data_IF_547780433912
#
_entry.id   IF_547780433912
#
_cell.length_a   1.000
_cell.length_b   1.000
_cell.length_c   1.000
_cell.angle_alpha   90.00
_cell.angle_beta   90.00
_cell.angle_gamma   90.00
#
_symmetry.space_group_name_H-M   'P 1'
#
loop_
_entity.id
_entity.type
_entity.pdbx_description
1 polymer ?
#
# COMPACT_ATOMS: atom_id res chain seq x y z
N UNK A 1 -7.04 31.79 -5.17
CA UNK A 1 -6.81 30.84 -4.39
C UNK A 1 -7.63 29.77 -5.04
N UNK A 2 -8.95 29.71 -5.74
CA UNK A 2 -10.08 28.96 -5.88
C UNK A 2 -8.91 27.81 -7.15
N UNK A 3 -8.73 28.34 -8.41
CA UNK A 3 -8.33 27.59 -9.15
C UNK A 3 -6.74 26.80 -9.16
N UNK A 4 -5.76 27.00 -8.15
CA UNK A 4 -4.73 26.63 -8.24
C UNK A 4 -5.04 25.55 -7.19
N UNK A 5 -5.78 25.13 -6.16
CA UNK A 5 -5.57 23.89 -5.22
C UNK A 5 -6.65 23.13 -6.34
N UNK A 6 -7.69 24.21 -6.98
CA UNK A 6 -8.18 23.17 -8.48
C UNK A 6 -6.81 22.34 -9.15
N UNK A 7 -5.85 23.30 -9.82
CA UNK A 7 -5.23 22.37 -10.47
C UNK A 7 -3.63 21.65 -10.02
N UNK A 8 -3.71 21.73 -8.26
CA UNK A 8 -3.16 21.05 -8.02
C UNK A 8 -3.52 19.33 -7.36
N UNK A 9 -4.55 19.48 -7.05
CA UNK A 9 -5.92 18.11 -6.80
C UNK A 9 -5.88 17.68 -8.45
N UNK A 10 -5.95 18.37 -9.79
CA UNK A 10 -6.00 17.61 -10.25
C UNK A 10 -4.38 16.60 -11.18
N UNK A 11 -4.05 16.76 -10.11
CA UNK A 11 -2.20 15.45 -10.67
C UNK A 11 -2.78 14.35 -10.06
N UNK A 12 -2.60 13.31 -10.86
CA UNK A 12 -3.11 11.83 -10.94
C UNK A 12 -2.42 11.37 -9.42
N UNK A 13 -1.34 11.41 -8.51
CA UNK A 13 -1.25 10.85 -7.44
C UNK A 13 -2.25 11.79 -6.06
N UNK A 14 -2.39 13.00 -6.16
CA UNK A 14 -3.12 13.66 -5.24
C UNK A 14 -4.83 13.27 -5.50
N UNK A 15 -5.09 12.80 -6.65
CA UNK A 15 -6.38 12.44 -6.99
C UNK A 15 -7.15 11.11 -6.09
N UNK A 16 -5.65 10.08 -6.62
CA UNK A 16 -5.79 9.01 -5.65
C UNK A 16 -5.58 8.98 -4.12
N UNK A 17 -4.87 10.14 -3.52
CA UNK A 17 -4.85 10.13 -1.95
C UNK A 17 -5.94 11.42 -1.94
N UNK A 18 -6.60 11.98 -2.17
CA UNK A 18 -7.69 12.60 -2.05
C UNK A 18 -8.86 11.82 -1.82
N UNK A 19 -9.24 10.96 -3.07
CA UNK A 19 -10.53 9.98 -3.23
C UNK A 19 -10.37 9.13 -2.10
N UNK A 20 -9.21 8.76 -2.10
CA UNK A 20 -8.72 7.76 -0.55
C UNK A 20 -9.02 7.75 0.58
N UNK A 21 -9.00 9.46 1.53
CA UNK A 21 -9.51 10.00 2.30
C UNK A 21 -11.09 9.81 2.29
N UNK A 22 -12.18 10.05 1.42
CA UNK A 22 -13.38 9.79 0.97
C UNK A 22 -13.85 8.33 1.57
N UNK A 23 -13.13 7.65 1.13
CA UNK A 23 -13.38 6.14 1.16
C UNK A 23 -13.25 5.84 2.83
N UNK A 24 -12.04 6.46 2.78
CA UNK A 24 -11.73 5.84 4.54
C UNK A 24 -12.56 5.94 5.39
N UNK A 25 -13.20 7.63 5.19
CA UNK A 25 -14.60 7.82 6.11
C UNK A 25 -15.88 7.13 5.96
N UNK A 26 -15.84 6.81 4.42
CA UNK A 26 -17.32 6.05 4.35
C UNK A 26 -17.21 4.65 4.87
N UNK A 27 -16.00 4.03 4.90
CA UNK A 27 -15.57 2.59 4.87
C UNK A 27 -15.71 2.27 6.88
N UNK A 28 -14.96 3.38 7.19
CA UNK A 28 -15.24 3.22 8.66
C UNK A 28 -16.91 3.97 9.21
N UNK A 29 -17.40 5.10 8.67
CA UNK A 29 -18.95 4.63 9.01
C UNK A 29 -19.52 3.50 8.51
N UNK A 30 -19.50 2.79 7.72
CA UNK A 30 -20.24 1.50 7.64
C UNK A 30 -19.40 0.25 8.62
N UNK A 31 -18.38 0.38 8.62
CA UNK A 31 -17.45 -0.34 10.36
C UNK A 31 -18.46 -0.27 11.50
N UNK A 32 -18.76 0.92 12.12
CA UNK A 32 -19.14 1.27 13.04
C UNK A 32 -21.51 1.06 13.00
N UNK A 33 -21.81 1.31 11.54
CA UNK A 33 -23.06 1.14 11.19
C UNK A 33 -23.13 -0.66 11.32
N UNK A 34 -21.87 -1.77 10.79
CA UNK A 34 -21.80 -2.24 11.48
C UNK A 34 -21.92 -3.53 12.98
N UNK A 35 -22.07 -2.52 13.82
CA UNK A 35 -22.01 -3.22 14.97
C UNK A 35 -23.45 -2.57 15.60
N UNK A 36 -24.72 -1.77 14.73
CA UNK A 36 -25.76 -2.03 14.88
C UNK A 36 -26.52 -3.15 14.44
N UNK A 37 -26.08 -3.99 13.66
CA UNK A 37 -26.87 -5.54 13.36
C UNK A 37 -26.54 -5.69 11.93
N UNK A 38 -26.55 -4.43 11.33
CA UNK A 38 -26.60 -4.89 9.93
C UNK A 38 -25.71 -5.23 9.29
N UNK A 39 -25.55 -6.32 7.92
CA UNK A 39 -24.07 -6.57 7.43
C UNK A 39 -23.72 -5.62 6.82
N UNK A 40 -22.72 -4.61 6.66
CA UNK A 40 -21.85 -4.18 5.51
C UNK A 40 -21.02 -4.71 5.65
N UNK A 41 -20.19 -5.52 6.05
CA UNK A 41 -18.96 -6.48 6.01
C UNK A 41 -18.62 -6.37 4.43
N UNK A 42 -18.79 -6.74 3.72
CA UNK A 42 -18.92 -6.75 2.08
C UNK A 42 -18.14 -5.19 1.69
N UNK A 43 -19.33 -4.21 2.23
CA UNK A 43 -18.77 -3.30 1.28
C UNK A 43 -17.89 -2.10 2.31
N UNK A 44 -17.63 -2.58 3.76
CA UNK A 44 -17.01 -2.04 4.33
C UNK A 44 -15.23 -2.58 3.93
N UNK A 45 -15.06 -3.93 3.82
CA UNK A 45 -13.88 -4.40 3.74
C UNK A 45 -13.33 -3.93 2.01
N UNK A 46 -14.20 -3.81 0.98
CA UNK A 46 -13.75 -3.12 -0.22
C UNK A 46 -13.61 -2.05 -0.33
N UNK A 47 -14.77 -0.93 -0.13
CA UNK A 47 -14.39 0.68 0.09
C UNK A 47 -13.12 0.72 1.10
N UNK A 48 -12.13 0.24 1.53
CA UNK A 48 -11.38 0.35 2.94
C UNK A 48 -10.02 -0.22 1.95
N UNK A 49 -10.30 -1.24 1.64
CA UNK A 49 -8.61 -2.54 1.00
C UNK A 49 -9.13 -1.46 -0.48
N UNK A 50 -9.72 -1.35 -1.30
CA UNK A 50 -9.95 -0.98 -2.68
C UNK A 50 -10.04 0.97 -2.31
N UNK A 51 -10.62 1.03 -2.04
CA UNK A 51 -10.95 2.30 -2.45
C UNK A 51 -10.03 3.46 -1.37
N UNK A 52 -9.39 3.07 0.05
CA UNK A 52 -8.84 3.68 0.40
C UNK A 52 -7.25 3.04 0.48
N UNK A 53 -7.08 2.28 0.81
CA UNK A 53 -5.74 1.26 0.57
C UNK A 53 -4.67 1.30 -0.84
N UNK A 54 -5.45 0.25 -1.23
CA UNK A 54 -4.98 0.07 -2.98
C UNK A 54 -4.76 2.10 -3.39
N UNK A 55 -6.21 2.57 -3.07
CA UNK A 55 -5.83 3.97 -4.03
C UNK A 55 -4.91 4.73 -3.92
N UNK A 56 -4.49 4.63 -2.13
CA UNK A 56 -2.99 5.30 -1.96
C UNK A 56 -1.92 4.95 -2.26
N UNK A 57 -1.59 3.28 -2.30
CA UNK A 57 -0.46 2.67 -2.74
C UNK A 57 -0.51 2.94 -4.17
N UNK A 58 -1.27 3.24 -4.87
CA UNK A 58 -1.59 3.40 -6.73
C UNK A 58 -1.19 5.26 -6.57
N UNK A 59 -1.38 5.75 -5.74
CA UNK A 59 -1.38 7.26 -6.24
C UNK A 59 0.13 7.53 -5.45
N UNK A 60 0.67 6.66 -4.75
CA UNK A 60 2.13 7.02 -3.89
C UNK A 60 3.07 6.02 -5.41
N UNK A 61 2.86 5.26 -5.87
CA UNK A 61 3.62 4.10 -6.81
C UNK A 61 3.75 5.28 -8.02
N UNK A 62 3.06 5.80 -8.44
CA UNK A 62 2.66 6.65 -9.61
C UNK A 62 3.42 8.16 -9.12
N UNK A 63 3.69 8.64 -8.00
CA UNK A 63 4.95 9.58 -7.62
C UNK A 63 6.36 9.02 -7.54
N UNK A 64 6.04 7.75 -6.43
CA UNK A 64 7.25 7.04 -6.13
C UNK A 64 8.70 6.60 -7.53
N UNK A 65 8.08 5.73 -8.75
CA UNK A 65 8.45 5.18 -9.19
C UNK A 65 9.18 6.42 -10.12
N UNK A 66 8.62 7.46 -10.59
CA UNK A 66 9.31 8.64 -11.00
C UNK A 66 10.20 8.94 -10.60
N UNK A 67 10.31 9.76 -9.27
CA UNK A 67 11.10 10.22 -8.41
C UNK A 67 12.59 9.37 -8.31
N UNK A 68 12.18 7.93 -7.98
CA UNK A 68 13.41 7.02 -8.37
C UNK A 68 14.23 7.09 -9.05
N UNK A 69 13.33 6.58 -10.50
CA UNK A 69 14.19 6.68 -11.65
C UNK A 69 14.61 7.82 -12.24
N UNK A 70 14.04 8.95 -11.90
CA UNK A 70 14.07 10.00 -12.47
C UNK A 70 13.51 9.94 -13.61
N UNK A 71 12.75 9.26 -14.01
CA UNK A 71 11.95 9.56 -15.67
C UNK A 71 10.40 9.44 -15.24
N UNK A 72 9.84 10.12 -16.26
CA UNK A 72 8.45 10.48 -16.20
C UNK A 72 7.52 8.52 -16.32
N UNK A 73 6.93 8.76 -15.79
CA UNK A 73 5.78 7.43 -15.97
C UNK A 73 4.99 7.06 -17.48
N UNK A 74 5.50 6.03 -18.07
CA UNK A 74 6.06 5.08 -19.30
C UNK A 74 4.12 5.90 -19.84
N UNK A 75 3.01 6.17 -19.67
CA UNK A 75 1.84 6.61 -20.17
C UNK A 75 0.90 6.81 -18.81
N UNK A 76 0.74 8.65 -18.93
CA UNK A 76 -0.46 9.30 -18.05
C UNK A 76 -1.52 8.95 -18.26
N UNK A 77 -1.75 8.66 -19.72
CA UNK A 77 -3.25 8.10 -19.49
C UNK A 77 -3.60 7.44 -19.25
N UNK A 78 -2.75 5.89 -19.17
CA UNK A 78 -3.20 4.87 -18.61
C UNK A 78 -3.53 4.62 -17.38
N UNK A 79 -2.61 5.52 -16.53
CA UNK A 79 -2.23 5.78 -15.21
C UNK A 79 -3.62 6.04 -14.95
N UNK A 80 -4.19 7.45 -15.36
CA UNK A 80 -4.95 8.32 -15.13
C UNK A 80 -6.72 7.41 -15.56
N UNK A 81 -6.54 6.52 -16.24
CA UNK A 81 -7.44 5.55 -17.34
C UNK A 81 -7.72 4.89 -15.81
N UNK A 82 -6.78 3.92 -14.87
CA UNK A 82 -6.57 2.99 -14.09
C UNK A 82 -7.26 3.95 -13.01
N UNK A 83 -7.42 5.15 -12.40
CA UNK A 83 -7.95 5.91 -11.69
C UNK A 83 -9.41 5.84 -12.18
N UNK A 84 -10.15 6.29 -12.78
CA UNK A 84 -11.62 6.09 -13.31
C UNK A 84 -12.35 4.65 -13.12
N UNK A 85 -11.48 3.82 -13.51
CA UNK A 85 -11.78 2.49 -13.79
C UNK A 85 -11.85 1.74 -12.38
N UNK A 86 -10.93 2.12 -11.17
CA UNK A 86 -10.72 1.72 -9.98
C UNK A 86 -12.07 2.57 -9.11
N UNK A 87 -12.18 3.62 -9.93
CA UNK A 87 -13.49 4.40 -9.00
C UNK A 87 -14.51 3.83 -9.31
N UNK A 88 -14.50 3.91 -10.55
CA UNK A 88 -16.06 3.43 -10.80
C UNK A 88 -16.52 1.84 -10.54
N UNK A 89 -15.76 1.59 -10.97
CA UNK A 89 -15.85 -0.13 -10.28
C UNK A 89 -16.26 -0.56 -9.47
N UNK A 90 -15.40 -0.15 -8.22
CA UNK A 90 -15.69 -0.39 -6.48
C UNK A 90 -16.95 0.25 -6.40
N UNK A 91 -17.64 1.38 -7.01
CA UNK A 91 -19.05 2.39 -6.89
C UNK A 91 -19.71 1.37 -7.45
N UNK A 92 -19.58 0.89 -8.43
CA UNK A 92 -20.82 -0.21 -9.23
C UNK A 92 -21.01 -1.63 -8.68
N UNK A 93 -19.33 -2.14 -8.13
CA UNK A 93 -19.29 -3.66 -7.81
C UNK A 93 -19.92 -3.50 -6.12
N UNK A 94 -20.00 -2.38 -5.24
CA UNK A 94 -20.73 -2.40 -3.77
C UNK A 94 -22.10 -1.79 -3.76
N UNK A 95 -22.27 -1.14 -5.08
CA UNK A 95 -23.66 -0.92 -5.04
C UNK A 95 -24.17 -2.08 -5.71
N UNK A 96 -24.02 -3.00 -6.32
CA UNK A 96 -24.52 -3.68 -7.42
C UNK A 96 -24.63 -5.27 -6.46
N UNK A 97 -23.83 -5.37 -4.96
CA UNK A 97 -23.91 -6.37 -4.60
C UNK A 97 -25.38 -6.88 -4.56
N UNK A 98 -25.28 -8.20 -4.37
CA UNK A 98 -26.26 -9.06 -4.49
C UNK A 98 -27.86 -9.15 -5.88
N UNK A 99 -27.02 -8.23 -7.29
CA UNK A 99 -27.65 -7.81 -8.44
C UNK A 99 -26.38 -8.41 -9.32
N UNK A 100 -26.39 -9.61 -9.78
CA UNK A 100 -25.10 -10.24 -10.45
C UNK A 100 -24.59 -9.75 -11.95
N UNK A 101 -25.69 -9.46 -12.17
CA UNK A 101 -25.05 -8.30 -13.76
C UNK A 101 -24.40 -6.85 -13.38
N UNK A 102 -24.90 -6.16 -11.95
CA UNK A 102 -24.15 -5.15 -12.01
C UNK A 102 -22.46 -5.24 -10.81
N UNK A 103 -22.73 -6.47 -10.54
CA UNK A 103 -21.50 -6.84 -9.75
C UNK A 103 -20.35 -6.97 -10.53
N UNK A 104 -20.73 -7.94 -11.54
CA UNK A 104 -19.84 -8.41 -12.57
C UNK A 104 -19.03 -7.76 -13.48
N UNK A 105 -20.38 -6.31 -13.79
CA UNK A 105 -19.57 -5.24 -14.38
C UNK A 105 -18.73 -4.19 -13.49
N UNK A 106 -19.04 -3.81 -12.08
CA UNK A 106 -18.22 -3.14 -11.27
C UNK A 106 -16.62 -4.21 -10.75
N UNK A 107 -16.51 -5.54 -10.77
CA UNK A 107 -15.76 -6.04 -10.64
C UNK A 107 -14.81 -6.12 -12.05
N UNK A 108 -15.71 -6.43 -13.05
CA UNK A 108 -14.55 -6.26 -14.49
C UNK A 108 -13.86 -5.06 -14.81
N UNK A 109 -14.40 -3.91 -14.48
CA UNK A 109 -13.55 -2.40 -14.29
C UNK A 109 -12.70 -2.24 -12.94
N UNK A 110 -12.76 -2.86 -11.84
CA UNK A 110 -11.69 -3.49 -11.12
C UNK A 110 -10.84 -4.35 -11.38
N UNK A 111 -10.90 -5.18 -12.24
CA UNK A 111 -9.71 -5.63 -12.77
C UNK A 111 -9.38 -5.06 -14.14
N UNK A 112 -9.50 -4.41 -14.28
CA UNK A 112 -9.27 -3.61 -16.14
C UNK A 112 -8.29 -2.77 -15.10
N UNK A 113 -8.56 -1.70 -14.54
CA UNK A 113 -8.07 -0.96 -13.48
C UNK A 113 -6.78 -1.33 -12.85
N UNK A 114 -6.63 -2.77 -12.49
CA UNK A 114 -5.57 -3.29 -11.68
C UNK A 114 -4.61 -3.62 -12.71
N UNK A 115 -5.00 -4.61 -14.29
CA UNK A 115 -4.07 -4.99 -15.00
C UNK A 115 -3.40 -3.74 -15.42
N UNK A 116 -4.00 -2.59 -16.08
CA UNK A 116 -3.42 -1.24 -16.59
C UNK A 116 -2.54 -1.02 -15.48
N UNK A 117 -3.00 -0.46 -14.07
CA UNK A 117 -1.52 -0.62 -13.16
C UNK A 117 -0.90 -0.81 -13.50
N UNK A 118 -0.36 -2.57 -13.40
CA UNK A 118 0.67 -3.96 -12.95
C UNK A 118 1.13 -2.93 -14.54
N UNK A 119 0.62 -2.47 -15.98
CA UNK A 119 1.08 -2.33 -16.95
C UNK A 119 2.18 -1.10 -17.33
N UNK A 120 1.51 -0.12 -16.51
CA UNK A 120 1.99 1.11 -16.17
C UNK A 120 3.30 1.26 -15.24
N UNK A 121 3.32 0.34 -14.34
CA UNK A 121 4.40 -0.25 -13.62
C UNK A 121 5.79 -0.44 -14.01
N UNK A 122 5.60 -2.05 -15.12
CA UNK A 122 6.07 -2.71 -15.56
C UNK A 122 6.73 -1.98 -16.78
N UNK A 123 5.87 -1.48 -17.44
CA UNK A 123 6.45 -0.37 -18.40
C UNK A 123 6.94 0.86 -18.40
N UNK A 124 7.31 1.43 -17.13
CA UNK A 124 7.86 2.33 -16.82
C UNK A 124 9.53 1.82 -15.71
N UNK A 125 9.27 0.91 -15.75
CA UNK A 125 10.12 -0.11 -15.06
C UNK A 125 11.38 -0.27 -15.85
N UNK A 126 10.91 -1.45 -16.73
CA UNK A 126 11.37 -2.16 -17.78
C UNK A 126 12.66 -1.42 -18.56
N UNK A 127 12.12 0.38 -18.98
CA UNK A 127 13.25 0.90 -20.19
C UNK A 127 14.00 1.87 -18.96
N UNK A 128 14.46 1.30 -18.05
CA UNK A 128 15.07 2.46 -17.12
C UNK A 128 16.07 1.95 -16.41
N UNK A 129 17.40 2.25 -16.20
CA UNK A 129 18.71 1.73 -15.93
C UNK A 129 18.68 1.74 -14.04
N UNK A 130 17.43 1.90 -13.31
CA UNK A 130 17.28 2.19 -11.95
C UNK A 130 17.54 0.57 -11.64
N UNK A 131 19.05 0.59 -10.89
CA UNK A 131 19.02 -0.77 -10.17
C UNK A 131 18.67 -0.74 -8.80
N UNK A 132 17.22 -0.42 -8.61
CA UNK A 132 17.19 -0.49 -7.16
C UNK A 132 16.01 -1.89 -6.71
N UNK A 133 16.55 -2.32 -5.66
CA UNK A 133 15.54 -3.63 -5.03
C UNK A 133 14.27 -3.21 -5.09
N UNK A 134 13.84 -2.15 -4.71
CA UNK A 134 12.91 -1.47 -4.38
C UNK A 134 11.67 -1.64 -5.47
N UNK A 135 12.01 -1.60 -6.79
CA UNK A 135 11.52 -1.87 -7.97
C UNK A 135 10.81 -3.48 -8.45
N UNK A 136 12.04 -4.36 -7.58
CA UNK A 136 10.94 -5.73 -7.79
C UNK A 136 10.24 -5.66 -6.59
N UNK A 137 9.83 -5.04 -5.65
CA UNK A 137 8.37 -5.53 -4.75
C UNK A 137 7.42 -4.37 -5.17
N UNK A 138 8.03 -3.25 -5.63
CA UNK A 138 6.41 -2.94 -6.76
C UNK A 138 6.39 -3.73 -7.69
N UNK A 139 7.20 -4.31 -8.81
CA UNK A 139 6.81 -4.60 -9.92
C UNK A 139 5.84 -6.21 -9.29
N UNK A 140 6.13 -6.95 -8.25
CA UNK A 140 6.00 -7.87 -7.60
C UNK A 140 4.70 -8.16 -7.28
N UNK A 141 4.27 -7.06 -6.33
CA UNK A 141 3.08 -6.46 -5.77
C UNK A 141 1.64 -6.20 -6.88
N UNK A 142 1.95 -5.41 -7.98
CA UNK A 142 1.24 -4.92 -8.85
C UNK A 142 0.56 -6.08 -10.04
N UNK A 143 1.78 -6.92 -9.58
CA UNK A 143 1.18 -8.61 -10.59
C UNK A 143 0.36 -9.04 -9.35
N UNK A 144 0.68 -9.34 -8.37
CA UNK A 144 -0.18 -10.16 -7.12
C UNK A 144 -1.53 -9.19 -7.10
N UNK A 145 -1.68 -8.03 -7.61
CA UNK A 145 -2.85 -7.54 -7.26
C UNK A 145 -3.71 -8.18 -8.20
N UNK A 146 -2.89 -7.51 -9.82
CA UNK A 146 -3.79 -8.32 -10.79
C UNK A 146 -4.13 -9.61 -10.92
N UNK A 147 -3.43 -10.57 -10.33
CA UNK A 147 -3.83 -11.99 -10.01
C UNK A 147 -4.52 -12.13 -8.89
N UNK A 148 -4.90 -11.54 -7.77
CA UNK A 148 -6.11 -11.11 -6.49
C UNK A 148 -6.98 -11.02 -7.29
N UNK A 149 -7.02 -9.47 -8.16
CA UNK A 149 -8.36 -9.52 -9.13
C UNK A 149 -8.98 -10.29 -9.53
N UNK A 150 -8.03 -11.48 -10.32
CA UNK A 150 -8.83 -11.94 -11.57
C UNK A 150 -9.45 -13.36 -10.60
N UNK A 151 -8.69 -13.82 -9.47
CA UNK A 151 -9.64 -14.43 -8.86
C UNK A 151 -10.93 -13.79 -8.00
N UNK A 152 -10.79 -12.38 -7.49
CA UNK A 152 -11.81 -12.09 -6.99
C UNK A 152 -12.95 -11.96 -8.06
N UNK A 153 -12.43 -11.46 -9.17
CA UNK A 153 -13.89 -11.61 -10.48
C UNK A 153 -14.30 -12.96 -10.64
N UNK A 154 -13.43 -14.28 -10.58
CA UNK A 154 -13.56 -15.52 -11.06
C UNK A 154 -14.98 -16.24 -9.72
N UNK A 155 -14.54 -15.62 -8.62
CA UNK A 155 -15.57 -16.12 -7.37
C UNK A 155 -16.60 -15.67 -8.09
N UNK A 156 -17.45 -14.58 -8.64
CA UNK A 156 -18.54 -14.13 -8.56
C UNK A 156 -19.37 -15.45 -9.40
N UNK A 157 -18.10 -16.26 -10.05
CA UNK A 157 -19.10 -17.29 -10.86
C UNK A 157 -19.23 -18.78 -10.17
N UNK A 158 -17.91 -18.71 -9.63
CA UNK A 158 -17.14 -20.28 -8.71
C UNK A 158 -16.97 -19.65 -7.18
N UNK A 159 -17.76 -19.15 -6.22
CA UNK A 159 -17.59 -18.90 -5.00
C UNK A 159 -17.10 -20.10 -4.21
N UNK A 160 -15.92 -20.15 -3.81
CA UNK A 160 -15.40 -21.50 -3.14
C UNK A 160 -14.47 -20.51 -2.15
N UNK A 161 -14.17 -21.80 -0.87
CA UNK A 161 -13.82 -21.22 0.33
C UNK A 161 -12.05 -20.94 0.34
N UNK A 162 -11.77 -21.99 -0.23
CA UNK A 162 -10.02 -21.75 -0.59
C UNK A 162 -9.87 -20.74 -1.54
N UNK A 163 -10.63 -20.58 -2.80
CA UNK A 163 -10.63 -19.23 -3.54
C UNK A 163 -10.61 -18.06 -2.88
N UNK A 164 -11.73 -17.92 -1.72
CA UNK A 164 -11.70 -17.02 -1.18
C UNK A 164 -10.33 -16.48 -0.20
N UNK A 165 -9.79 -17.91 0.54
CA UNK A 165 -8.37 -17.74 1.05
C UNK A 165 -7.26 -16.93 0.38
N UNK A 166 -7.37 -17.59 -1.03
CA UNK A 166 -6.29 -17.20 -2.10
C UNK A 166 -6.15 -15.83 -2.43
N UNK A 167 -7.56 -15.26 -3.12
CA UNK A 167 -7.89 -13.73 -3.30
C UNK A 167 -7.51 -13.17 -2.31
N UNK A 168 -7.56 -13.40 -0.55
CA UNK A 168 -7.52 -12.42 0.30
C UNK A 168 -6.34 -12.61 1.00
N UNK A 169 -5.44 -13.07 0.73
CA UNK A 169 -4.34 -13.63 1.28
C UNK A 169 -3.11 -12.83 -0.06
N UNK A 170 -3.36 -13.84 -1.22
CA UNK A 170 -2.39 -12.70 -2.42
C UNK A 170 -2.57 -11.63 -2.17
N UNK A 171 -4.10 -10.63 -2.12
CA UNK A 171 -4.03 -9.38 -1.96
C UNK A 171 -3.28 -8.55 -0.90
N UNK A 172 -3.52 -9.32 0.47
CA UNK A 172 -2.78 -8.61 1.89
C UNK A 172 -1.47 -8.88 1.66
N UNK A 173 -1.00 -10.01 1.65
CA UNK A 173 0.29 -10.01 1.98
C UNK A 173 1.14 -10.40 0.95
N UNK A 174 0.63 -10.99 -0.67
CA UNK A 174 1.97 -10.74 -1.77
C UNK A 174 1.34 -9.36 -2.73
N UNK A 175 0.13 -8.35 -2.16
CA UNK A 175 -0.07 -7.33 -2.95
C UNK A 175 0.28 -6.26 -1.82
N UNK A 176 -0.23 -6.40 -0.67
CA UNK A 176 -0.59 -4.81 0.24
C UNK A 176 0.82 -4.79 0.94
N UNK A 177 1.40 -5.85 1.38
CA UNK A 177 2.07 -6.24 2.69
C UNK A 177 3.30 -5.64 1.92
N UNK A 178 3.70 -7.13 0.95
CA UNK A 178 4.90 -6.74 0.24
C UNK A 178 5.45 -5.30 -0.66
N UNK A 179 4.23 -4.23 -1.22
CA UNK A 179 4.57 -3.14 -1.32
C UNK A 179 5.08 -2.10 -0.66
N UNK A 180 4.28 -1.94 0.94
CA UNK A 180 4.12 -1.03 2.19
C UNK A 180 5.39 -1.43 2.19
N UNK A 181 5.81 -3.15 2.55
CA UNK A 181 7.39 -3.00 3.26
C UNK A 181 8.69 -2.53 1.81
N UNK A 182 8.20 -2.35 0.63
CA UNK A 182 9.31 -1.64 -0.52
C UNK A 182 8.92 -0.30 -0.04
N UNK A 183 7.93 0.29 -0.37
CA UNK A 183 7.47 1.58 0.23
C UNK A 183 8.35 2.00 1.08
N UNK A 184 8.06 1.66 2.50
CA UNK A 184 8.74 1.51 3.97
C UNK A 184 10.25 1.83 3.83
N UNK A 185 10.95 0.87 3.44
CA UNK A 185 12.05 0.66 3.29
C UNK A 185 13.02 2.00 2.41
N UNK A 186 11.99 2.66 1.55
CA UNK A 186 12.71 3.75 0.86
C UNK A 186 12.65 5.13 1.44
N UNK A 187 11.14 4.85 2.25
CA UNK A 187 10.55 5.88 2.81
C UNK A 187 11.07 6.84 4.12
N UNK A 188 11.32 5.64 5.20
CA UNK A 188 11.99 5.32 6.61
C UNK A 188 13.30 6.22 6.22
N UNK A 189 14.40 5.51 6.16
CA UNK A 189 15.18 5.94 5.66
C UNK A 189 15.27 7.65 5.02
N UNK A 190 14.69 7.91 4.35
CA UNK A 190 15.11 9.03 3.34
C UNK A 190 14.27 10.55 4.44
N UNK A 191 13.06 10.15 5.30
CA UNK A 191 12.83 10.83 6.37
C UNK A 191 13.65 10.86 7.28
N UNK A 192 14.57 10.01 7.80
CA UNK A 192 15.43 9.84 8.85
C UNK A 192 16.92 10.27 8.51
N UNK A 193 17.02 10.68 6.82
CA UNK A 193 18.11 11.42 6.39
C UNK A 193 19.10 9.93 6.81
N UNK A 194 19.04 8.55 6.62
CA UNK A 194 19.88 7.50 6.71
C UNK A 194 19.49 6.77 5.28
N UNK A 195 20.62 5.79 5.30
CA UNK A 195 20.48 4.52 4.23
C UNK A 195 20.07 3.56 4.84
N UNK A 196 19.25 2.90 4.74
CA UNK A 196 19.00 1.32 5.30
C UNK A 196 20.05 0.66 5.38
N UNK A 197 19.65 0.15 6.53
CA UNK A 197 20.78 -0.68 7.11
C UNK A 197 21.14 -1.98 6.53
N UNK A 198 20.58 -2.46 5.51
CA UNK A 198 21.23 -3.23 5.16
C UNK A 198 20.20 -3.93 3.74
N UNK A 199 20.59 -3.48 2.40
CA UNK A 199 19.85 -4.19 1.01
C UNK A 199 19.59 -5.48 1.13
N UNK A 200 20.94 -6.10 1.44
CA UNK A 200 20.71 -7.74 0.98
C UNK A 200 20.03 -8.32 2.17
N UNK A 201 19.64 -7.77 3.71
CA UNK A 201 18.19 -8.16 3.57
C UNK A 201 16.95 -8.22 3.64
N UNK A 202 17.14 -6.80 2.51
CA UNK A 202 15.16 -6.29 1.84
C UNK A 202 15.57 -7.80 0.52
N UNK A 203 16.46 -8.27 0.15
CA UNK A 203 16.27 -9.76 -0.72
C UNK A 203 15.84 -10.70 0.08
N UNK A 204 16.41 -10.98 1.13
CA UNK A 204 15.80 -12.12 2.11
C UNK A 204 14.76 -11.67 2.72
N UNK A 205 13.86 -10.43 2.78
CA UNK A 205 12.61 -10.23 3.29
C UNK A 205 12.01 -10.61 2.00
N UNK A 206 12.22 -10.10 1.03
CA UNK A 206 11.52 -10.33 -0.42
C UNK A 206 11.13 -12.03 -0.76
N UNK A 207 12.46 -12.51 -0.64
CA UNK A 207 12.10 -14.55 -0.53
C UNK A 207 11.51 -15.08 -0.08
N UNK A 208 12.06 -14.39 1.42
CA UNK A 208 10.52 -15.28 2.68
C UNK A 208 9.66 -14.96 2.98
N UNK A 209 8.96 -13.32 2.14
CA UNK A 209 7.45 -13.48 2.22
C UNK A 209 7.06 -13.68 1.17
N UNK A 210 7.44 -13.83 -0.15
CA UNK A 210 7.08 -14.32 -1.29
C UNK A 210 6.71 -15.51 -1.20
N UNK A 211 7.95 -16.51 -1.45
CA UNK A 211 8.16 -18.19 -1.00
C UNK A 211 7.00 -18.03 0.08
N UNK A 212 6.78 -17.23 1.59
CA UNK A 212 5.95 -18.24 2.49
C UNK A 212 4.48 -17.64 2.31
N UNK A 213 4.21 -16.81 1.19
CA UNK A 213 2.72 -16.72 1.42
C UNK A 213 2.66 -17.33 0.33
N UNK A 214 3.27 -17.87 -0.79
CA UNK A 214 2.87 -18.78 -1.40
C UNK A 214 2.57 -20.25 -1.38
N UNK A 215 3.56 -20.61 -0.20
CA UNK A 215 3.68 -21.91 0.50
C UNK A 215 2.55 -22.21 1.45
N UNK A 216 2.32 -20.72 2.15
CA UNK A 216 0.67 -20.50 3.15
C UNK A 216 -0.42 -21.30 1.69
N UNK A 217 -0.59 -20.50 1.03
CA UNK A 217 -1.76 -20.52 -0.35
C UNK A 217 -1.61 -21.58 -0.87
N UNK A 218 -0.90 -22.56 -1.45
CA UNK A 218 -0.76 -23.65 -1.35
C UNK A 218 -1.37 -24.95 -0.56
N UNK A 219 -0.59 -24.75 0.34
CA UNK A 219 -1.17 -25.71 1.82
C UNK A 219 -2.34 -25.74 2.29
N UNK A 220 -2.76 -24.44 2.35
CA UNK A 220 -4.19 -24.34 2.36
C UNK A 220 -4.88 -25.20 0.96
N UNK A 221 -4.79 -24.16 0.11
CA UNK A 221 -5.61 -25.27 -1.29
C UNK A 221 -5.26 -26.35 -1.38
N UNK A 222 -4.38 -27.14 -0.90
CA UNK A 222 -3.90 -28.42 -0.77
C UNK A 222 -4.57 -29.03 0.40
N UNK A 223 -4.96 -28.67 1.58
CA UNK A 223 -5.56 -29.07 2.74
C UNK A 223 -4.55 -30.02 3.90
N UNK A 224 -3.00 -29.53 3.38
CA UNK A 224 -1.90 -29.95 4.13
C UNK A 224 -1.19 -28.88 5.23
N UNK A 225 -1.61 -28.83 6.29
CA UNK A 225 -1.27 -28.19 7.56
C UNK A 225 0.10 -27.72 7.96
N UNK A 226 0.99 -28.50 7.66
CA UNK A 226 2.60 -28.56 7.79
C UNK A 226 2.72 -27.50 6.52
N UNK A 227 2.20 -27.41 5.25
CA UNK A 227 2.66 -26.59 4.41
C UNK A 227 2.05 -24.98 4.78
N UNK A 228 1.16 -25.35 5.68
CA UNK A 228 0.61 -23.73 6.19
C UNK A 228 1.29 -23.48 6.89
N UNK A 229 1.67 -24.22 8.24
CA UNK A 229 2.64 -23.82 9.02
C UNK A 229 4.16 -23.58 8.33
N UNK A 230 4.38 -24.38 7.73
CA UNK A 230 5.87 -23.64 7.18
C UNK A 230 5.87 -22.49 6.59
N UNK A 231 4.71 -22.13 5.82
CA UNK A 231 4.79 -20.78 5.26
C UNK A 231 4.36 -19.69 6.02
N UNK A 232 4.15 -19.92 6.81
CA UNK A 232 3.80 -18.77 8.52
C UNK A 232 5.04 -18.63 9.13
N UNK A 233 5.82 -19.96 9.54
CA UNK A 233 6.97 -19.39 9.62
C UNK A 233 7.73 -18.70 8.85
N UNK A 234 7.87 -18.81 7.57
CA UNK A 234 8.87 -17.59 6.82
C UNK A 234 7.80 -16.35 6.63
N UNK A 235 7.07 -16.39 6.58
CA UNK A 235 6.25 -14.93 6.90
C UNK A 235 6.38 -14.47 8.66
N UNK A 236 6.99 -15.30 9.07
CA UNK A 236 7.48 -14.88 10.42
C UNK A 236 8.67 -14.01 10.80
N UNK A 237 9.53 -15.11 9.48
CA UNK A 237 11.17 -14.57 10.14
C UNK A 237 11.05 -13.71 8.79
N UNK A 238 10.56 -13.53 7.82
CA UNK A 238 10.12 -11.99 7.29
C UNK A 238 9.76 -10.82 7.36
N UNK A 239 8.82 -11.12 8.48
CA UNK A 239 8.87 -9.57 9.41
C UNK A 239 9.56 -9.29 10.44
N UNK A 240 10.34 -10.44 10.84
CA UNK A 240 11.14 -9.88 12.16
C UNK A 240 12.42 -9.44 11.63
N UNK A 241 12.56 -9.76 10.21
CA UNK A 241 13.96 -9.21 10.02
C UNK A 241 13.66 -8.26 9.31
N UNK A 242 12.14 -7.81 8.30
CA UNK A 242 12.22 -6.42 8.35
C UNK A 242 12.02 -5.62 9.83
N UNK A 243 11.80 -6.01 10.78
CA UNK A 243 11.25 -5.10 11.75
C UNK A 243 12.85 -4.63 12.48
N UNK A 244 13.63 -5.48 12.23
CA UNK A 244 14.89 -5.15 13.25
C UNK A 244 15.44 -4.86 11.81
N UNK A 245 15.54 -4.63 10.43
CA UNK A 245 16.19 -3.80 9.47
C UNK A 245 15.74 -2.13 9.48
N UNK A 246 14.68 -2.12 9.87
CA UNK A 246 14.14 -0.70 10.02
C UNK A 246 13.96 -0.06 11.18
N UNK A 247 14.21 -0.94 12.58
CA UNK A 247 14.79 -0.32 13.72
C UNK A 247 16.07 -0.21 13.57
N UNK A 248 17.27 -0.80 13.24
CA UNK A 248 18.61 -0.25 12.95
C UNK A 248 18.62 0.81 12.10
N UNK A 249 18.08 0.98 11.21
CA UNK A 249 17.49 2.01 10.37
C UNK A 249 17.69 3.71 10.85
N UNK A 250 16.37 3.71 11.75
CA UNK A 250 16.33 4.22 12.54
C UNK A 250 16.74 4.88 14.30
N UNK A 251 17.84 3.75 14.88
CA UNK A 251 17.87 3.98 15.61
C UNK A 251 19.71 4.66 16.04
N UNK A 252 19.48 5.86 17.15
CA UNK A 252 20.59 6.58 17.76
C UNK A 252 20.10 7.75 16.61
N UNK A 253 19.40 8.23 16.24
CA UNK A 253 18.81 9.57 14.79
C UNK A 253 18.21 10.69 15.81
N UNK A 254 18.85 11.66 16.02
CA UNK A 254 18.69 12.71 16.78
C UNK A 254 17.43 13.34 15.61
N UNK A 255 17.59 13.32 14.49
CA UNK A 255 17.02 13.69 13.91
C UNK A 255 15.43 13.39 13.44
N UNK A 256 15.31 11.82 13.58
CA UNK A 256 14.49 11.40 13.27
C UNK A 256 12.97 11.35 14.23
N UNK A 257 13.14 12.69 14.61
CA UNK A 257 11.46 12.94 15.38
C UNK A 257 10.21 13.66 14.37
N UNK A 258 10.44 13.36 13.06
CA UNK A 258 9.64 14.02 12.33
C UNK A 258 8.10 12.99 12.50
N UNK A 259 6.97 13.79 12.19
CA UNK A 259 5.88 13.41 11.86
C UNK A 259 5.57 11.90 11.36
N UNK A 260 6.29 11.91 9.88
CA UNK A 260 6.11 10.64 9.43
C UNK A 260 6.79 9.59 10.02
N UNK A 261 8.19 10.09 10.64
CA UNK A 261 8.99 8.78 11.19
C UNK A 261 8.12 8.46 12.63
N UNK A 262 7.32 8.99 13.04
CA UNK A 262 6.32 8.69 14.22
C UNK A 262 5.47 7.27 13.70
N UNK A 263 4.86 7.57 12.44
CA UNK A 263 3.93 7.24 12.14
C UNK A 263 4.53 6.01 11.98
N UNK A 264 5.74 5.61 10.66
CA UNK A 264 6.66 4.54 10.34
C UNK A 264 6.97 3.75 11.55
N UNK A 265 7.43 3.80 12.41
CA UNK A 265 7.65 3.97 13.71
C UNK A 265 6.32 2.96 14.57
N UNK A 266 5.25 3.79 14.58
CA UNK A 266 3.99 3.56 15.04
C UNK A 266 3.62 1.87 14.45
N UNK A 267 3.80 2.17 13.04
CA UNK A 267 3.52 0.95 11.93
C UNK A 267 4.10 -0.15 12.25
N UNK A 268 5.44 -0.24 12.17
CA UNK A 268 6.00 -1.37 12.77
C UNK A 268 5.96 -1.62 14.37
N UNK A 269 5.55 -0.83 15.29
CA UNK A 269 4.86 -1.65 16.49
C UNK A 269 3.51 -2.35 16.85
N UNK A 270 2.52 -1.39 15.62
CA UNK A 270 1.26 -2.80 15.48
C UNK A 270 1.59 -4.12 14.56
N UNK A 271 2.84 -3.55 13.33
CA UNK A 271 2.98 -5.49 12.46
C UNK A 271 3.27 -6.04 13.51
N UNK A 272 4.48 -5.92 14.84
CA UNK A 272 4.28 -6.59 15.88
C UNK A 272 3.68 -7.13 16.75
N UNK A 273 2.31 -6.37 16.71
CA UNK A 273 1.13 -6.88 17.59
C UNK A 273 0.63 -7.82 16.77
N UNK A 274 0.55 -7.44 15.66
CA UNK A 274 -0.57 -8.24 14.54
C UNK A 274 0.47 -9.62 14.36
N UNK A 275 2.05 -9.73 14.44
CA UNK A 275 2.54 -11.04 14.57
C UNK A 275 2.32 -11.62 15.71
N UNK A 276 2.02 -11.27 17.19
CA UNK A 276 1.61 -11.75 18.02
C UNK A 276 -0.04 -12.22 18.00
N UNK A 277 -0.61 -11.54 17.67
CA UNK A 277 -1.88 -11.94 17.64
C UNK A 277 -2.06 -13.02 16.32
N UNK A 278 -1.18 -13.48 15.39
CA UNK A 278 -1.13 -13.88 14.77
C UNK A 278 -0.68 -15.89 14.88
N UNK A 279 0.38 -15.32 15.82
CA UNK A 279 0.99 -16.88 16.68
C UNK A 279 0.01 -17.08 17.88
N UNK A 280 -1.01 -16.40 18.20
CA UNK A 280 -2.05 -16.92 19.47
C UNK A 280 -3.68 -17.29 18.34
N UNK A 281 -3.84 -16.93 17.04
CA UNK A 281 -4.30 -18.14 15.73
C UNK A 281 -4.40 -19.23 16.14
N UNK A 282 -2.85 -19.49 15.69
CA UNK A 282 -1.76 -20.59 15.55
C UNK A 282 -2.50 -21.46 16.96
N UNK A 283 -2.28 -21.17 18.02
CA UNK A 283 -2.73 -21.57 19.49
C UNK A 283 -4.09 -21.74 19.69
N UNK A 284 -4.54 -21.49 19.15
CA UNK A 284 -6.44 -21.55 18.90
C UNK A 284 -7.58 -21.01 19.66
N UNK A 285 -6.52 -19.17 19.88
CA UNK A 285 -7.15 -18.38 20.85
C UNK A 285 -7.80 -17.69 19.51
N UNK A 286 -9.29 -17.27 20.24
CA UNK A 286 -10.26 -16.27 19.11
C UNK A 286 -9.82 -14.90 19.17
N UNK A 287 -8.90 -14.60 18.28
CA UNK A 287 -8.28 -13.35 18.23
C UNK A 287 -8.09 -12.91 16.44
N UNK A 288 -8.87 -13.43 15.82
CA UNK A 288 -8.87 -13.58 14.39
C UNK A 288 -9.28 -11.90 13.82
N UNK A 289 -10.45 -11.12 14.76
CA UNK A 289 -10.86 -9.89 14.29
C UNK A 289 -9.92 -9.13 14.93
N UNK A 290 -9.26 -9.20 16.18
CA UNK A 290 -8.49 -8.42 16.41
C UNK A 290 -7.23 -8.60 15.99
N UNK A 291 -6.34 -9.29 14.99
CA UNK A 291 -5.33 -10.12 14.08
C UNK A 291 -5.55 -8.88 13.13
N UNK A 292 -6.22 -8.81 12.31
CA UNK A 292 -6.64 -8.09 10.94
C UNK A 292 -7.30 -6.71 10.93
N UNK A 293 -7.44 -6.34 12.18
CA UNK A 293 -7.51 -4.65 12.67
C UNK A 293 -6.09 -4.36 13.19
N UNK A 294 -5.22 -5.13 13.79
CA UNK A 294 -4.01 -4.30 14.02
C UNK A 294 -3.31 -4.39 12.89
N UNK A 295 -3.44 -5.78 11.51
CA UNK A 295 -2.84 -5.26 10.74
C UNK A 295 -3.09 -4.47 9.93
N UNK A 296 -4.73 -3.76 9.64
CA UNK A 296 -5.01 -3.03 8.59
C UNK A 296 -5.20 -1.74 9.29
N UNK A 297 -5.35 -1.18 10.28
CA UNK A 297 -5.13 0.26 11.30
C UNK A 297 -3.94 0.10 11.60
N UNK A 298 -3.29 -0.81 12.45
CA UNK A 298 -2.07 -0.42 12.91
C UNK A 298 -1.06 -0.50 12.37
N UNK A 299 -0.85 -1.24 11.37
CA UNK A 299 0.26 -1.57 10.69
C UNK A 299 -0.17 -0.63 9.13
N UNK A 300 -0.87 -1.04 7.98
CA UNK A 300 -1.38 -0.45 6.99
C UNK A 300 -1.53 0.88 7.19
N UNK A 301 -2.76 1.09 7.90
CA UNK A 301 -3.40 3.08 7.84
C UNK A 301 -1.77 3.41 8.60
N UNK A 302 -1.48 3.57 9.88
CA UNK A 302 0.11 4.20 10.43
C UNK A 302 0.47 4.37 9.07
N UNK A 303 1.34 3.64 8.47
CA UNK A 303 2.08 3.47 6.99
C UNK A 303 1.41 4.90 6.15
N UNK A 304 0.36 4.28 5.85
CA UNK A 304 -0.44 5.52 5.31
C UNK A 304 -0.07 7.00 5.13
N UNK A 305 -0.44 7.40 6.58
CA UNK A 305 -0.35 8.48 7.21
C UNK A 305 1.06 8.88 7.18
N UNK A 306 1.60 7.82 7.69
CA UNK A 306 3.22 8.35 7.31
C UNK A 306 3.81 8.75 6.23
N UNK A 307 3.42 7.93 5.07
CA UNK A 307 3.47 8.45 3.82
C UNK A 307 2.86 9.69 3.07
N UNK A 308 1.25 9.94 3.34
CA UNK A 308 1.34 11.49 3.29
C UNK A 308 1.35 12.38 4.11
N UNK A 309 1.49 12.37 5.14
CA UNK A 309 2.55 13.67 5.51
C UNK A 309 3.43 13.83 4.88
N UNK A 310 4.54 13.21 4.25
CA UNK A 310 5.37 13.52 3.14
C UNK A 310 4.81 13.61 1.79
N UNK A 311 3.99 13.04 1.54
CA UNK A 311 4.08 12.99 0.09
C UNK A 311 3.44 14.39 -0.36
N UNK A 312 1.99 14.74 0.47
CA UNK A 312 0.98 15.78 -0.04
C UNK A 312 1.77 16.87 0.25
N UNK A 313 2.64 17.34 1.10
CA UNK A 313 3.66 18.25 1.11
C UNK A 313 4.08 18.64 -0.16
N UNK A 314 4.83 17.40 -0.19
CA UNK A 314 6.06 17.63 -1.27
C UNK A 314 5.27 18.25 -2.47
N UNK A 315 3.90 17.28 -2.94
CA UNK A 315 3.52 17.37 -4.21
C UNK A 315 3.21 18.81 -4.25
N UNK A 316 2.36 19.99 -2.86
CA UNK A 316 2.04 21.02 -3.12
C UNK A 316 3.51 21.71 -3.21
N UNK A 317 4.00 22.03 -2.48
CA UNK A 317 5.51 22.40 -2.51
C UNK A 317 5.73 22.58 -3.90
N UNK A 318 6.26 21.79 -4.55
CA UNK A 318 6.63 21.27 -5.97
C UNK A 318 6.13 22.28 -6.96
N UNK A 319 4.63 22.05 -7.24
CA UNK A 319 4.01 23.10 -8.12
C UNK A 319 3.36 24.30 -7.54
N UNK A 320 3.75 24.87 -5.88
CA UNK A 320 3.80 26.45 -5.67
C UNK A 320 5.04 26.69 -5.67
N UNK A 321 6.38 26.05 -6.28
CA UNK A 321 7.55 26.83 -6.04
C UNK A 321 7.64 27.64 -7.18
N UNK A 322 7.24 27.22 -8.23
CA UNK A 322 7.69 28.55 -9.46
C UNK A 322 7.01 29.62 -9.07
N UNK A 323 6.05 29.92 -8.70
CA UNK A 323 5.30 31.33 -8.22
C UNK A 323 5.78 31.77 -7.01
N UNK A 324 6.52 31.26 -5.81
CA UNK A 324 7.29 31.34 -4.92
C UNK A 324 8.62 31.79 -5.28
N UNK A 325 9.01 31.50 -6.42
CA UNK A 325 10.40 31.78 -7.13
C UNK A 325 11.09 33.27 -6.51
N UNK A 326 10.27 34.10 -6.70
CA UNK A 326 10.31 35.15 -6.49
C UNK A 326 10.58 36.15 -5.18
N UNK A 327 9.84 35.50 -4.20
CA UNK A 327 9.91 35.36 -2.78
C UNK A 327 10.69 34.66 -1.95
N UNK A 328 11.30 33.72 -2.42
CA UNK A 328 12.41 32.91 -1.85
C UNK A 328 13.42 34.09 -1.96
N UNK A 329 13.95 33.80 -0.48
CA UNK A 329 15.03 34.47 -0.44
C UNK A 329 16.35 33.89 -1.03
N UNK A 330 17.51 34.79 -1.72
CA UNK A 330 18.87 34.15 -2.22
C UNK A 330 19.36 33.41 -1.46
N UNK A 331 20.00 32.02 -2.59
CA UNK A 331 20.88 32.07 -0.99
C UNK A 331 21.99 32.44 -0.03
N UNK A 332 22.21 33.47 -0.62
CA UNK A 332 23.53 34.82 0.17
C UNK A 332 22.56 35.22 1.51
N UNK A 333 21.23 34.99 1.54
CA UNK A 333 20.66 35.94 2.21
C UNK A 333 20.32 34.73 3.13
N UNK A 334 20.49 33.37 3.25
CA UNK A 334 20.27 32.31 4.32
C UNK A 334 21.46 31.69 4.62
N UNK A 335 22.41 32.18 4.30
CA UNK A 335 23.55 31.98 4.82
C UNK A 335 24.44 33.35 5.24
N UNK A 336 24.19 33.81 6.04
CA UNK A 336 24.72 35.18 6.86
C UNK A 336 26.39 34.62 6.95
N UNK A 337 26.90 35.41 6.58
CA UNK A 337 28.54 35.55 6.40
C UNK A 337 29.24 35.87 7.64
N UNK A 338 28.21 35.97 8.64
CA UNK A 338 28.56 36.54 10.30
C UNK A 338 28.01 34.64 11.46
N UNK A 339 28.82 33.80 10.77
CA UNK A 339 29.16 32.64 11.75
C UNK A 339 30.37 32.79 12.22
N UNK A 340 31.45 33.65 12.81
CA UNK A 340 32.66 33.75 13.17
C UNK A 340 32.83 33.87 14.62
#
# INVERSE_FOLDING_TARGET
>A
MCGLLAQIIMKLPLKFLGVSLIYLIAGEFLGVLSISGHSYGFAHSHILLVGFVVSVIMGTIYQQIPTLSGAQLNSEKLAEASFWLLNSGLIIFVLGHGKNWISILGAFLLLMAFYLFSTVVLLTIKDRKANSYIFKYYLTSSLFLSLSATLGFLMLFFPDKELMFAHTHIALLLGVTLLIIGAMSWMLPMVSLRQIHSEKWMDYIFILLTVGSAVLIIGNIARIDYLQMAGSIFIIMAVLLFTVNMFLTYFNNKRAKSVEAKFFISAIFYLLLTFIAGVLTILNWNVKLFHIHLALLGFVTQTIFGGMYHVIPMLCYVELLPRMIDKTPPLKELFSDKVS
#
